data_IF_502809117997
#
_entry.id   IF_502809117997
#
_cell.length_a   1.000
_cell.length_b   1.000
_cell.length_c   1.000
_cell.angle_alpha   90.00
_cell.angle_beta   90.00
_cell.angle_gamma   90.00
#
_symmetry.space_group_name_H-M   'P 1'
#
loop_
_entity.id
_entity.type
_entity.pdbx_description
1 polymer ?
#
# COMPACT_ATOMS: atom_id res chain seq x y z
N UNK A 1 -0.15 27.06 76.38
CA UNK A 1 -1.81 27.92 76.10
C UNK A 1 -2.67 27.55 75.52
N UNK A 2 -3.61 26.79 75.61
CA UNK A 2 -5.14 26.73 75.23
C UNK A 2 -6.05 27.51 73.81
N UNK A 3 -6.76 27.02 73.56
CA UNK A 3 -7.52 26.13 73.91
C UNK A 3 -8.84 26.18 72.99
N UNK A 4 -9.49 25.55 72.25
CA UNK A 4 -10.73 24.93 72.00
C UNK A 4 -11.31 25.15 70.71
N UNK A 5 -11.20 24.47 70.04
CA UNK A 5 -13.12 23.53 69.82
C UNK A 5 -14.18 24.88 69.41
N UNK A 6 -14.94 24.69 68.21
CA UNK A 6 -16.43 24.40 68.12
C UNK A 6 -16.37 24.46 66.69
N UNK A 7 -16.53 23.24 65.62
CA UNK A 7 -18.00 22.41 65.67
C UNK A 7 -19.05 23.27 65.19
N UNK A 8 -19.67 23.26 63.94
CA UNK A 8 -21.03 23.01 63.90
C UNK A 8 -21.50 23.05 62.05
N UNK A 9 -22.04 22.14 61.72
CA UNK A 9 -23.15 21.43 60.71
C UNK A 9 -23.84 22.16 59.68
N UNK A 10 -23.51 21.24 58.98
CA UNK A 10 -24.59 20.65 57.50
C UNK A 10 -25.24 21.46 56.92
N UNK A 11 -25.35 22.20 56.01
CA UNK A 11 -26.24 22.06 55.23
C UNK A 11 -26.05 21.89 53.57
N UNK A 12 -26.80 20.44 53.54
CA UNK A 12 -26.64 19.74 51.51
C UNK A 12 -27.45 20.98 51.00
N UNK A 13 -27.40 21.24 50.05
CA UNK A 13 -27.99 21.90 48.78
C UNK A 13 -27.47 20.92 47.61
N UNK A 14 -28.33 20.16 46.96
CA UNK A 14 -27.99 19.94 45.90
C UNK A 14 -28.17 20.50 44.96
N UNK A 15 -26.85 20.33 44.22
CA UNK A 15 -26.71 21.01 42.89
C UNK A 15 -27.33 20.19 41.71
N UNK A 16 -28.17 19.39 41.25
CA UNK A 16 -28.03 18.54 39.97
C UNK A 16 -27.01 19.12 38.70
N UNK A 17 -25.48 18.93 38.77
CA UNK A 17 -24.85 19.00 37.34
C UNK A 17 -25.49 17.85 36.39
N UNK A 18 -26.51 18.18 35.46
CA UNK A 18 -26.36 17.65 34.26
C UNK A 18 -25.30 17.70 33.41
N UNK A 19 -24.70 16.25 33.80
CA UNK A 19 -23.41 15.73 32.96
C UNK A 19 -23.91 16.19 31.06
N UNK A 20 -23.55 16.42 30.63
CA UNK A 20 -23.99 17.41 29.35
C UNK A 20 -22.61 15.90 28.42
N UNK A 21 -22.81 14.88 29.00
CA UNK A 21 -21.85 13.48 27.90
C UNK A 21 -22.12 14.48 26.05
N UNK A 22 -20.96 15.40 26.03
CA UNK A 22 -20.71 15.41 24.74
C UNK A 22 -19.95 14.14 24.28
N UNK A 23 -20.71 12.87 23.61
CA UNK A 23 -20.08 11.98 23.03
C UNK A 23 -19.34 12.42 21.75
N UNK A 24 -18.01 12.58 21.77
CA UNK A 24 -16.75 12.91 21.35
C UNK A 24 -17.31 11.12 20.38
N UNK A 25 -17.79 11.32 19.37
CA UNK A 25 -17.83 10.15 18.66
C UNK A 25 -16.30 9.94 17.97
N UNK A 26 -15.56 9.89 18.75
CA UNK A 26 -13.72 9.53 17.99
C UNK A 26 -14.21 8.33 17.15
N UNK A 27 -14.60 9.00 15.56
CA UNK A 27 -14.17 7.84 14.60
C UNK A 27 -12.84 7.09 14.80
N UNK A 28 -13.07 6.21 15.34
CA UNK A 28 -12.06 5.09 15.20
C UNK A 28 -12.63 4.82 13.78
N UNK A 29 -11.73 4.84 12.45
CA UNK A 29 -11.84 4.76 11.18
C UNK A 29 -11.10 3.46 11.54
N UNK A 30 -11.79 2.21 11.41
CA UNK A 30 -11.63 1.23 11.38
C UNK A 30 -11.34 1.10 10.17
N UNK A 31 -10.11 1.17 9.35
CA UNK A 31 -9.47 0.48 8.05
C UNK A 31 -9.57 -1.31 8.11
N UNK A 32 -10.38 -1.77 8.50
CA UNK A 32 -10.59 -3.36 8.45
C UNK A 32 -10.86 -3.64 6.50
N UNK A 33 -10.02 -3.44 5.43
CA UNK A 33 -9.70 -3.82 4.11
C UNK A 33 -8.58 -3.28 3.93
N UNK A 34 -8.04 -4.68 2.75
CA UNK A 34 -6.54 -4.63 2.28
C UNK A 34 -7.47 -3.67 0.75
N UNK A 35 -7.50 -2.48 0.43
CA UNK A 35 -7.98 -2.04 -0.50
C UNK A 35 -8.66 -0.21 -0.28
N UNK A 36 -8.27 0.32 0.23
CA UNK A 36 -8.56 1.80 0.90
C UNK A 36 -8.21 2.07 1.97
N UNK A 37 -7.58 2.95 2.11
CA UNK A 37 -6.39 3.42 3.48
C UNK A 37 -4.94 3.84 3.14
N UNK A 38 -4.38 3.92 4.55
CA UNK A 38 -2.95 4.23 4.47
C UNK A 38 -2.04 3.20 4.98
N UNK A 39 -0.95 2.40 4.13
CA UNK A 39 -0.54 2.01 4.99
C UNK A 39 1.12 2.25 4.54
N UNK A 40 1.84 1.77 5.70
CA UNK A 40 3.30 1.73 5.24
C UNK A 40 3.54 0.55 4.48
N UNK A 41 4.30 0.82 3.37
CA UNK A 41 4.73 0.01 2.28
C UNK A 41 6.06 -0.06 2.28
N UNK A 42 6.50 -1.38 1.97
CA UNK A 42 7.98 -1.41 1.34
C UNK A 42 8.46 -2.26 0.16
N UNK A 43 9.18 -2.24 -0.25
CA UNK A 43 9.33 -2.89 -2.14
C UNK A 43 10.78 -3.52 -1.86
N UNK A 44 10.74 -4.89 -1.96
CA UNK A 44 12.00 -5.66 -2.31
C UNK A 44 12.15 -5.78 -3.56
N UNK A 45 13.42 -5.70 -3.67
CA UNK A 45 14.19 -5.91 -5.00
C UNK A 45 14.48 -7.81 -5.18
N UNK A 46 13.73 -8.14 -6.18
CA UNK A 46 13.89 -9.82 -6.20
C UNK A 46 14.38 -10.23 -7.52
N UNK A 47 15.28 -11.23 -7.29
CA UNK A 47 15.75 -12.16 -8.57
C UNK A 47 15.30 -13.50 -8.77
N UNK A 48 14.46 -13.39 -9.88
CA UNK A 48 14.03 -15.18 -10.63
C UNK A 48 15.47 -16.35 -10.16
N UNK A 49 15.41 -17.23 -9.68
CA UNK A 49 16.30 -18.32 -9.51
C UNK A 49 16.01 -19.60 -10.49
N UNK A 50 17.17 -20.48 -11.06
CA UNK A 50 16.88 -21.15 -12.29
C UNK A 50 15.46 -22.12 -11.98
N UNK A 51 14.73 -22.15 -10.90
CA UNK A 51 13.63 -23.17 -10.48
C UNK A 51 12.25 -22.23 -11.02
N UNK A 52 12.91 -21.05 -11.17
CA UNK A 52 11.40 -19.84 -11.15
C UNK A 52 10.40 -20.51 -12.62
N UNK A 53 9.23 -20.78 -11.83
CA UNK A 53 7.95 -20.93 -12.37
C UNK A 53 6.85 -20.98 -11.17
N UNK A 54 5.64 -20.96 -12.47
CA UNK A 54 4.26 -20.71 -11.51
C UNK A 54 4.08 -22.07 -10.68
N UNK A 55 4.40 -23.01 -10.56
CA UNK A 55 3.98 -23.99 -9.56
C UNK A 55 5.05 -24.12 -8.69
N UNK A 56 6.38 -23.85 -8.67
CA UNK A 56 7.37 -23.39 -7.13
C UNK A 56 6.94 -22.47 -6.78
N UNK A 57 6.85 -20.70 -7.22
CA UNK A 57 6.37 -20.21 -7.16
C UNK A 57 4.95 -19.84 -5.79
N UNK A 58 4.48 -20.71 -6.28
CA UNK A 58 2.79 -21.10 -5.78
C UNK A 58 3.07 -21.91 -4.32
N UNK A 59 4.18 -22.83 -4.38
CA UNK A 59 4.65 -23.29 -3.37
C UNK A 59 5.30 -22.60 -1.73
N UNK A 60 6.25 -21.87 -2.64
CA UNK A 60 7.16 -21.18 -2.05
C UNK A 60 6.30 -19.86 -1.28
N UNK A 61 5.45 -19.16 -2.23
CA UNK A 61 4.20 -17.76 -1.48
C UNK A 61 3.32 -19.22 -0.26
N UNK A 62 2.66 -20.37 -0.05
CA UNK A 62 1.61 -21.10 0.65
C UNK A 62 3.09 -21.34 1.57
N UNK A 63 4.07 -21.73 1.80
CA UNK A 63 4.99 -22.00 2.31
C UNK A 63 5.38 -20.71 3.57
N UNK A 64 5.37 -19.52 2.65
CA UNK A 64 5.30 -18.60 3.32
C UNK A 64 4.69 -17.91 4.44
N UNK A 65 3.26 -17.83 3.72
CA UNK A 65 2.03 -17.46 4.43
C UNK A 65 1.78 -18.53 5.83
N UNK A 66 2.39 -19.87 6.11
CA UNK A 66 2.29 -20.12 7.21
C UNK A 66 3.35 -19.76 8.16
N UNK A 67 3.88 -19.13 7.98
CA UNK A 67 5.37 -18.38 8.78
C UNK A 67 4.97 -17.13 9.37
N UNK A 68 3.94 -16.17 8.79
CA UNK A 68 3.16 -15.37 8.69
C UNK A 68 2.38 -14.96 10.67
N UNK A 69 2.82 -14.06 11.24
CA UNK A 69 2.28 -14.16 12.51
C UNK A 69 1.92 -13.05 12.77
N UNK A 70 2.34 -11.73 12.08
CA UNK A 70 1.90 -10.37 12.08
C UNK A 70 0.53 -10.11 12.16
N UNK A 71 0.43 -9.73 12.99
CA UNK A 71 -1.68 -9.30 12.74
C UNK A 71 -1.33 -7.39 11.88
N UNK A 72 -0.11 -7.00 12.45
CA UNK A 72 0.10 -5.55 11.65
C UNK A 72 0.31 -5.40 10.14
N UNK A 73 0.85 -6.85 9.15
CA UNK A 73 0.99 -6.54 7.77
C UNK A 73 -0.30 -7.30 7.40
N UNK A 74 -0.84 -6.30 6.56
CA UNK A 74 -1.75 -6.36 5.73
C UNK A 74 -2.53 -6.92 4.90
N UNK A 75 -1.36 -6.53 3.83
CA UNK A 75 -1.54 -7.46 2.82
C UNK A 75 0.85 -7.78 2.06
N UNK A 76 0.42 -8.42 1.07
CA UNK A 76 1.80 -8.80 0.22
C UNK A 76 1.11 -8.98 -0.93
N UNK A 77 2.25 -8.63 -2.01
CA UNK A 77 2.04 -8.42 -3.63
C UNK A 77 3.24 -8.87 -4.17
N UNK A 78 3.20 -9.45 -5.34
CA UNK A 78 4.63 -9.41 -6.37
C UNK A 78 4.29 -9.10 -7.69
N UNK A 79 5.11 -9.02 -8.14
CA UNK A 79 5.28 -7.85 -9.29
C UNK A 79 6.49 -8.80 -10.56
N UNK A 80 6.06 -8.97 -11.99
CA UNK A 80 6.64 -9.69 -12.88
C UNK A 80 6.57 -8.35 -14.04
N UNK A 81 7.77 -7.85 -14.42
CA UNK A 81 8.07 -7.19 -15.50
C UNK A 81 6.96 -7.40 -16.89
N UNK A 82 6.36 -6.82 -17.23
CA UNK A 82 5.90 -6.53 -18.69
C UNK A 82 6.78 -6.80 -20.08
N UNK A 83 6.76 -7.84 -20.42
CA UNK A 83 7.65 -8.53 -21.67
C UNK A 83 7.69 -7.33 -22.46
N UNK A 84 6.62 -6.29 -23.00
CA UNK A 84 6.47 -5.49 -23.66
C UNK A 84 6.90 -4.13 -23.60
N UNK A 85 7.75 -3.91 -22.21
CA UNK A 85 7.66 -2.42 -21.91
C UNK A 85 9.16 -2.53 -21.37
N UNK A 86 9.23 -1.11 -21.59
CA UNK A 86 10.56 -0.39 -21.51
C UNK A 86 11.18 -0.24 -20.24
N UNK A 87 10.00 -0.98 -19.53
CA UNK A 87 10.57 -1.32 -17.50
C UNK A 87 12.14 -1.79 -17.08
N UNK A 88 12.34 -1.57 -16.15
CA UNK A 88 13.49 -1.68 -15.54
C UNK A 88 14.53 -3.47 -15.31
N UNK A 89 14.11 -4.06 -16.76
CA UNK A 89 14.79 -5.15 -16.55
C UNK A 89 13.96 -6.07 -16.27
N UNK A 90 14.56 -7.38 -15.72
CA UNK A 90 14.37 -8.76 -15.31
C UNK A 90 14.00 -9.22 -13.53
N UNK A 91 14.39 -7.53 -12.88
CA UNK A 91 13.61 -7.46 -11.35
C UNK A 91 12.10 -7.77 -10.96
N UNK A 92 12.33 -8.57 -10.55
CA UNK A 92 10.68 -9.14 -10.14
C UNK A 92 10.50 -8.31 -8.61
N UNK A 93 9.51 -7.90 -8.08
CA UNK A 93 9.45 -6.80 -6.51
C UNK A 93 8.29 -7.47 -5.67
N UNK A 94 8.62 -8.11 -4.29
CA UNK A 94 8.09 -8.12 -3.56
C UNK A 94 7.30 -6.76 -3.03
N UNK A 95 5.94 -6.53 -2.69
CA UNK A 95 5.85 -5.92 -1.82
C UNK A 95 4.87 -6.03 -0.28
N UNK A 96 5.34 -5.23 0.52
CA UNK A 96 4.53 -5.47 2.05
C UNK A 96 4.40 -4.38 2.43
N UNK A 97 2.58 -4.37 3.00
CA UNK A 97 1.68 -3.37 3.38
C UNK A 97 1.58 -3.73 4.90
N UNK A 98 2.45 -2.21 5.66
CA UNK A 98 1.67 -2.57 6.94
C UNK A 98 0.84 -1.89 7.63
N UNK A 99 0.47 -1.58 8.84
CA UNK A 99 -0.12 -0.71 9.67
C UNK A 99 0.91 0.48 10.42
N UNK A 100 1.76 0.29 10.53
CA UNK A 100 3.46 0.90 10.52
C UNK A 100 4.37 1.07 10.12
N UNK A 101 5.42 2.18 10.08
CA UNK A 101 6.60 1.72 9.97
C UNK A 101 7.44 1.23 11.35
N UNK A 102 6.78 1.33 12.41
CA UNK A 102 7.30 0.94 13.95
C UNK A 102 7.10 -0.81 13.79
N UNK A 103 5.79 -1.20 13.61
CA UNK A 103 5.37 -2.86 12.90
C UNK A 103 5.98 -3.26 12.07
N UNK A 104 6.12 -3.00 11.23
CA UNK A 104 7.60 -3.59 10.25
C UNK A 104 8.79 -3.59 10.77
N UNK A 105 9.40 -2.61 11.43
CA UNK A 105 10.60 -2.87 11.90
C UNK A 105 10.58 -3.77 12.75
N UNK A 106 9.61 -3.79 13.58
CA UNK A 106 9.56 -5.10 15.05
C UNK A 106 9.98 -6.35 14.19
N UNK A 107 8.82 -6.43 13.21
CA UNK A 107 8.69 -8.01 12.03
C UNK A 107 9.61 -7.87 11.27
N UNK A 108 10.67 -7.42 11.10
CA UNK A 108 11.98 -7.40 10.34
C UNK A 108 12.37 -8.10 11.38
N UNK A 109 12.96 -7.31 12.31
CA UNK A 109 13.64 -7.86 13.74
C UNK A 109 13.35 -9.00 14.53
N UNK A 110 12.17 -9.47 14.22
CA UNK A 110 11.30 -10.75 14.67
C UNK A 110 11.80 -11.99 13.73
N UNK A 111 11.66 -11.78 12.19
CA UNK A 111 12.01 -12.46 10.94
C UNK A 111 13.23 -12.85 10.77
N UNK A 112 14.34 -11.75 11.34
CA UNK A 112 16.10 -11.66 11.33
C UNK A 112 16.44 -13.07 12.65
N UNK A 113 15.60 -13.39 13.00
CA UNK A 113 15.39 -14.38 14.59
C UNK A 113 14.67 -15.71 14.60
N UNK A 114 13.97 -15.64 13.38
CA UNK A 114 13.00 -16.74 12.69
C UNK A 114 14.20 -18.13 12.22
N UNK A 115 14.05 -19.31 12.55
CA UNK A 115 15.09 -20.03 12.06
C UNK A 115 13.92 -20.92 11.00
N UNK A 116 12.91 -21.06 11.34
CA UNK A 116 11.80 -21.57 10.12
C UNK A 116 11.45 -20.37 8.77
N UNK A 117 11.98 -19.41 9.31
CA UNK A 117 11.71 -18.17 8.14
C UNK A 117 13.15 -18.24 7.12
N UNK A 118 14.16 -18.47 7.77
CA UNK A 118 15.57 -18.49 7.51
C UNK A 118 16.04 -20.22 6.83
N UNK A 119 15.27 -21.31 7.27
CA UNK A 119 15.11 -22.70 6.43
C UNK A 119 14.03 -22.45 4.98
N UNK A 120 13.01 -21.72 5.47
CA UNK A 120 12.34 -20.85 4.41
C UNK A 120 13.31 -20.27 3.07
N UNK A 121 13.89 -19.71 3.11
CA UNK A 121 14.69 -18.96 2.26
C UNK A 121 15.83 -19.45 1.77
N UNK A 122 16.47 -20.40 2.51
CA UNK A 122 17.14 -21.54 1.81
C UNK A 122 16.57 -22.71 1.46
N UNK A 123 15.44 -23.15 1.44
CA UNK A 123 14.74 -24.04 0.89
C UNK A 123 14.08 -23.32 -0.74
N UNK A 124 13.76 -21.78 -1.02
CA UNK A 124 13.46 -22.08 -1.82
C UNK A 124 14.42 -20.73 -2.90
N UNK A 125 15.50 -20.65 -2.35
CA UNK A 125 16.69 -19.89 -2.98
C UNK A 125 16.96 -19.68 -4.35
N UNK A 126 16.85 -21.12 -5.30
CA UNK A 126 16.64 -21.30 -6.69
C UNK A 126 15.73 -21.14 -7.29
N UNK A 127 14.31 -20.61 -6.50
CA UNK A 127 13.13 -20.12 -7.21
C UNK A 127 13.26 -18.52 -6.70
N UNK A 128 13.76 -18.14 -5.76
CA UNK A 128 13.41 -16.62 -5.82
C UNK A 128 14.48 -15.90 -4.82
N UNK A 129 15.22 -15.12 -4.47
CA UNK A 129 16.27 -14.47 -3.76
C UNK A 129 15.65 -12.85 -3.93
N UNK A 130 15.20 -12.36 -2.46
CA UNK A 130 14.89 -11.44 -2.57
C UNK A 130 15.83 -10.23 -1.54
N UNK A 131 16.59 -8.72 -1.76
CA UNK A 131 17.16 -8.16 -0.93
C UNK A 131 16.34 -7.48 0.17
N UNK A 132 16.27 -7.87 0.80
CA UNK A 132 14.94 -7.81 2.50
C UNK A 132 15.79 -6.52 2.75
N UNK A 133 17.15 -6.37 3.22
CA UNK A 133 17.94 -5.04 3.60
C UNK A 133 17.90 -4.12 2.67
N UNK A 134 17.96 -4.02 1.65
CA UNK A 134 18.00 -3.02 0.47
C UNK A 134 16.51 -2.64 -0.11
N UNK A 135 15.51 -2.73 0.74
CA UNK A 135 14.17 -2.53 0.31
C UNK A 135 13.86 -1.22 0.47
N UNK A 136 13.25 -0.56 -0.27
CA UNK A 136 12.69 1.26 -0.68
C UNK A 136 11.70 0.86 0.85
N UNK A 137 10.80 2.14 0.79
CA UNK A 137 9.87 2.42 2.08
C UNK A 137 9.33 3.59 1.76
N UNK A 138 8.15 3.45 2.17
CA UNK A 138 7.23 4.26 1.40
C UNK A 138 5.99 4.84 2.19
N UNK A 139 5.01 5.51 2.49
CA UNK A 139 3.89 5.92 3.17
C UNK A 139 2.78 5.79 1.81
N UNK A 140 2.34 4.40 1.79
CA UNK A 140 1.06 4.46 0.81
C UNK A 140 -0.11 5.09 0.95
N UNK A 141 -1.08 5.47 0.52
CA UNK A 141 -2.43 5.94 -0.02
C UNK A 141 -3.32 5.72 -1.07
N UNK A 142 -4.45 4.77 -0.57
CA UNK A 142 -5.16 4.33 -1.86
C UNK A 142 -6.82 5.43 -1.54
N UNK A 143 -6.44 6.58 -2.60
CA UNK A 143 -7.81 6.91 -2.35
C UNK A 143 -8.81 6.71 -3.49
N UNK A 144 -8.31 5.52 -4.32
CA UNK A 144 -9.30 4.67 -4.93
C UNK A 144 -9.26 3.08 -4.83
N UNK A 145 -9.91 2.26 -4.13
CA UNK A 145 -9.75 0.94 -3.63
C UNK A 145 -9.64 0.12 -4.73
N UNK A 146 -9.37 -0.73 -4.92
CA UNK A 146 -9.85 -2.16 -5.54
C UNK A 146 -11.59 -2.55 -5.53
N UNK A 147 -12.03 -2.74 -6.76
CA UNK A 147 -13.35 -2.90 -6.77
C UNK A 147 -14.33 -1.69 -6.42
N UNK A 148 -13.76 -0.41 -6.41
CA UNK A 148 -14.74 0.54 -6.88
C UNK A 148 -15.23 0.82 -7.92
N UNK A 149 -14.89 0.53 -9.14
CA UNK A 149 -14.96 0.58 -10.51
C UNK A 149 -14.89 -1.05 -11.45
N UNK A 150 -15.51 -2.08 -10.43
CA UNK A 150 -15.89 -3.09 -11.23
C UNK A 150 -15.50 -4.70 -9.79
N UNK A 151 -15.33 -5.41 -10.51
CA UNK A 151 -14.70 -6.69 -9.28
C UNK A 151 -13.61 -6.89 -9.63
N UNK A 152 -12.82 -7.13 -8.44
CA UNK A 152 -11.63 -8.14 -8.31
C UNK A 152 -11.45 -9.15 -8.54
N UNK A 153 -10.10 -9.20 -9.46
CA UNK A 153 -9.69 -11.00 -10.07
C UNK A 153 -9.50 -11.97 -9.02
N UNK A 154 -10.65 -13.08 -8.74
CA UNK A 154 -10.45 -14.02 -7.93
C UNK A 154 -9.05 -14.56 -7.93
N UNK A 155 -8.57 -14.77 -8.98
CA UNK A 155 -7.02 -15.31 -9.26
C UNK A 155 -6.28 -14.79 -8.20
N UNK A 156 -5.95 -13.44 -7.79
CA UNK A 156 -5.75 -12.53 -7.46
C UNK A 156 -4.23 -11.39 -8.16
N UNK A 157 -4.87 -12.04 -9.58
CA UNK A 157 -4.10 -11.11 -10.48
C UNK A 157 -4.69 -9.99 -10.80
N UNK A 158 -3.60 -8.91 -10.67
CA UNK A 158 -3.58 -8.16 -11.35
C UNK A 158 -2.93 -6.99 -12.74
N UNK A 159 -3.31 -6.04 -13.30
CA UNK A 159 -2.19 -5.17 -13.91
C UNK A 159 -1.68 -4.32 -13.51
N UNK A 160 -0.79 -3.86 -13.80
CA UNK A 160 0.06 -2.33 -12.56
C UNK A 160 0.64 -1.45 -13.53
N UNK A 161 0.97 -0.36 -13.39
CA UNK A 161 1.66 0.70 -13.71
C UNK A 161 2.29 1.84 -12.94
N UNK A 162 3.22 1.89 -12.35
CA UNK A 162 3.82 2.70 -11.87
C UNK A 162 4.79 3.59 -12.51
N UNK A 163 4.23 4.89 -12.10
CA UNK A 163 4.78 6.14 -12.14
C UNK A 163 6.17 6.76 -11.44
N UNK A 164 7.39 6.92 -11.62
CA UNK A 164 7.78 7.64 -10.77
C UNK A 164 7.99 9.01 -11.06
N UNK A 165 7.76 9.63 -9.36
CA UNK A 165 7.58 11.48 -9.45
C UNK A 165 8.04 12.13 -9.06
N UNK A 166 8.60 13.25 -9.31
CA UNK A 166 9.53 13.99 -8.56
C UNK A 166 8.55 15.44 -8.15
N UNK A 167 9.03 15.92 -7.33
CA UNK A 167 8.43 17.38 -7.02
C UNK A 167 8.56 18.58 -7.68
N UNK A 168 8.58 19.57 -8.45
CA UNK A 168 8.98 20.69 -8.96
C UNK A 168 9.62 21.22 -7.66
N UNK A 169 10.49 22.57 -8.00
CA UNK A 169 11.05 23.66 -7.30
C UNK A 169 10.19 24.45 -6.18
N UNK A 170 10.19 23.98 -4.93
CA UNK A 170 9.03 24.19 -3.46
C UNK A 170 8.03 23.84 -3.31
N UNK A 171 7.28 22.90 -4.15
CA UNK A 171 6.34 21.91 -4.23
C UNK A 171 7.04 20.72 -3.32
N UNK A 172 5.85 19.78 -2.66
CA UNK A 172 6.17 18.62 -1.76
C UNK A 172 5.12 17.87 -1.51
N UNK A 173 4.96 16.73 -0.70
CA UNK A 173 3.92 16.20 -0.18
C UNK A 173 2.66 16.98 0.26
N UNK A 174 2.38 18.28 0.66
CA UNK A 174 1.21 18.56 0.90
C UNK A 174 0.29 19.10 -0.27
N UNK A 175 1.29 19.86 -1.65
CA UNK A 175 0.77 20.09 -2.63
C UNK A 175 0.32 18.65 -3.11
N UNK A 176 0.68 17.09 -3.37
CA UNK A 176 0.03 15.90 -3.79
C UNK A 176 -1.12 15.58 -3.14
N UNK A 177 -1.03 15.88 -1.58
CA UNK A 177 -2.35 15.50 -0.43
C UNK A 177 -3.50 16.18 -1.04
N UNK A 178 -2.72 17.53 -1.39
CA UNK A 178 -4.40 18.60 -1.39
C UNK A 178 -4.72 18.44 -3.20
N UNK A 179 -3.85 18.09 -4.01
CA UNK A 179 -4.54 17.27 -5.24
C UNK A 179 -5.38 16.24 -5.50
N UNK A 180 -5.32 15.12 -4.10
CA UNK A 180 -5.75 13.73 -4.57
C UNK A 180 -7.39 14.11 -4.86
N UNK A 181 -8.01 14.86 -3.79
CA UNK A 181 -9.38 14.57 -3.63
C UNK A 181 -10.25 15.07 -4.75
N UNK A 182 -9.59 15.92 -5.48
CA UNK A 182 -10.03 16.62 -6.70
C UNK A 182 -9.73 15.31 -8.08
N UNK A 183 -8.40 14.94 -8.20
CA UNK A 183 -8.75 13.59 -8.84
C UNK A 183 -9.44 12.94 -8.83
N UNK A 184 -9.59 12.03 -7.37
CA UNK A 184 -10.53 11.36 -7.05
C UNK A 184 -12.00 11.60 -7.64
N UNK A 185 -12.67 12.52 -7.39
CA UNK A 185 -13.25 13.37 -7.98
C UNK A 185 -13.69 13.23 -9.42
N UNK A 186 -12.93 13.47 -9.80
CA UNK A 186 -12.88 13.98 -11.50
C UNK A 186 -13.01 12.53 -12.19
N UNK A 187 -12.19 11.69 -11.30
CA UNK A 187 -12.44 10.00 -11.80
C UNK A 187 -13.95 9.53 -11.57
N UNK A 188 -14.44 9.85 -10.08
CA UNK A 188 -15.59 9.82 -10.01
C UNK A 188 -17.14 9.93 -10.78
N UNK A 189 -16.60 11.38 -11.67
CA UNK A 189 -17.59 11.84 -12.68
C UNK A 189 -17.39 11.22 -14.07
N UNK A 190 -16.43 11.29 -14.14
CA UNK A 190 -16.17 10.03 -15.66
C UNK A 190 -16.42 8.69 -15.75
N UNK A 191 -16.62 8.06 -17.06
CA UNK A 191 -16.90 6.56 -17.06
C UNK A 191 -15.90 5.78 -17.20
N UNK A 192 -15.39 5.37 -15.73
CA UNK A 192 -14.79 4.36 -15.35
C UNK A 192 -15.16 3.19 -14.98
N UNK A 193 -16.91 2.61 -15.59
CA UNK A 193 -17.34 1.95 -15.17
C UNK A 193 -16.77 0.28 -15.91
N UNK A 194 -16.63 -0.86 -15.55
CA UNK A 194 -16.19 -1.93 -15.95
C UNK A 194 -14.45 -1.71 -16.58
N UNK A 195 -13.38 -1.08 -16.01
CA UNK A 195 -12.41 -1.08 -15.96
C UNK A 195 -11.37 -1.52 -14.46
N UNK A 196 -12.05 -1.85 -13.43
CA UNK A 196 -11.63 -2.31 -12.47
C UNK A 196 -10.55 -1.68 -11.71
N UNK A 197 -10.64 -0.51 -12.14
CA UNK A 197 -9.66 0.78 -11.73
C UNK A 197 -9.46 0.90 -10.61
N UNK A 198 -8.22 1.34 -9.58
CA UNK A 198 -7.74 1.57 -8.43
C UNK A 198 -6.56 2.15 -8.88
N UNK A 199 -6.43 2.95 -7.84
CA UNK A 199 -5.14 3.88 -7.62
C UNK A 199 -4.60 4.09 -6.38
N UNK A 200 -3.16 4.42 -6.30
CA UNK A 200 -2.41 4.33 -5.05
C UNK A 200 -1.57 5.49 -5.03
N UNK A 201 -0.92 6.24 -4.13
CA UNK A 201 -0.11 6.91 -4.64
C UNK A 201 1.07 6.68 -2.87
N UNK A 202 2.60 6.56 -3.37
CA UNK A 202 3.54 5.73 -2.72
C UNK A 202 4.24 7.30 -2.02
N UNK A 203 4.30 7.89 -0.99
CA UNK A 203 5.22 8.93 -0.72
C UNK A 203 6.40 8.00 -0.13
N UNK A 204 7.60 8.34 -1.06
CA UNK A 204 9.35 7.70 -0.61
C UNK A 204 9.62 8.42 1.29
N UNK A 205 9.89 7.95 1.58
CA UNK A 205 10.88 7.43 3.08
C UNK A 205 12.01 7.93 2.38
N UNK A 206 12.87 9.22 2.59
CA UNK A 206 13.82 9.37 2.63
C UNK A 206 14.79 8.79 3.80
N UNK A 207 15.55 8.23 4.24
CA UNK A 207 16.50 7.01 5.12
C UNK A 207 17.64 7.37 5.20
N UNK A 208 18.75 8.78 5.11
CA UNK A 208 20.19 8.77 5.02
C UNK A 208 20.66 7.73 6.40
N UNK A 209 20.00 7.30 7.13
CA UNK A 209 20.69 6.76 8.44
C UNK A 209 20.34 5.32 8.22
N UNK A 210 19.73 4.57 7.65
CA UNK A 210 18.66 3.40 7.97
C UNK A 210 19.12 2.48 7.01
N UNK A 211 18.49 1.30 7.30
CA UNK A 211 18.63 0.05 6.56
C UNK A 211 17.87 0.05 5.00
N UNK A 212 17.52 0.65 4.93
CA UNK A 212 16.48 1.04 3.56
C UNK A 212 17.18 1.77 2.29
N UNK A 213 17.55 1.84 1.40
CA UNK A 213 17.91 2.36 0.06
C UNK A 213 16.79 2.81 -0.24
N UNK A 214 16.83 4.58 -0.04
CA UNK A 214 16.54 5.72 -0.39
C UNK A 214 16.22 5.76 -2.19
N UNK A 215 14.76 5.73 -2.23
CA UNK A 215 14.26 5.19 -3.54
C UNK A 215 14.77 6.87 -4.41
N UNK A 216 15.20 6.95 -5.97
CA UNK A 216 15.72 8.48 -7.03
C UNK A 216 14.43 9.28 -7.04
N UNK A 217 13.25 9.05 -6.08
CA UNK A 217 11.85 9.74 -6.60
C UNK A 217 11.19 10.14 -5.45
N UNK A 218 10.49 11.09 -5.58
CA UNK A 218 9.99 12.01 -4.52
C UNK A 218 8.30 11.10 -3.78
N UNK A 219 7.78 10.27 -4.72
CA UNK A 219 6.93 9.52 -4.72
C UNK A 219 6.50 8.59 -5.95
N UNK A 220 5.89 7.71 -5.82
CA UNK A 220 5.24 7.06 -7.06
C UNK A 220 3.28 6.87 -7.54
N UNK A 221 3.51 6.91 -8.52
CA UNK A 221 1.74 7.33 -8.80
C UNK A 221 1.60 5.81 -9.46
N UNK A 222 0.72 5.04 -9.12
CA UNK A 222 0.35 3.42 -9.59
C UNK A 222 -1.28 3.62 -9.59
N UNK A 223 -1.31 2.82 -10.78
CA UNK A 223 -2.74 2.49 -11.20
C UNK A 223 -2.71 0.90 -11.59
N UNK A 224 -4.08 0.62 -11.17
CA UNK A 224 -4.16 -0.89 -11.03
C UNK A 224 -5.58 -1.40 -11.38
N UNK A 225 -5.49 -2.28 -12.31
CA UNK A 225 -6.82 -2.63 -13.40
C UNK A 225 -6.57 -4.54 -12.91
N UNK A 226 -7.65 -5.03 -13.37
CA UNK A 226 -7.83 -6.55 -13.64
C UNK A 226 -7.15 -7.35 -14.97
N UNK A 227 -6.59 -6.11 -15.71
CA UNK A 227 -6.07 -6.52 -17.03
C UNK A 227 -5.49 -5.01 -17.77
N UNK A 228 -4.57 -5.65 -18.74
CA UNK A 228 -4.30 -4.45 -19.77
C UNK A 228 -5.40 -4.15 -20.35
N UNK A 229 -6.43 -4.91 -20.88
CA UNK A 229 -7.61 -4.02 -21.76
C UNK A 229 -8.36 -3.22 -20.84
N UNK A 230 -8.31 -3.05 -19.23
CA UNK A 230 -8.98 -2.43 -18.40
C UNK A 230 -8.46 -1.10 -18.27
N UNK A 231 -6.70 -1.58 -18.23
CA UNK A 231 -5.66 -0.18 -18.02
C UNK A 231 -6.25 0.50 -19.40
N UNK A 232 -6.22 -0.07 -20.25
CA UNK A 232 -6.33 0.69 -21.67
C UNK A 232 -7.57 1.46 -22.01
N UNK A 233 -8.57 0.90 -21.20
CA UNK A 233 -10.38 1.61 -21.11
C UNK A 233 -9.90 3.01 -20.10
N UNK A 234 -9.50 2.29 -18.98
CA UNK A 234 -8.98 3.83 -17.81
C UNK A 234 -8.27 4.90 -17.98
N UNK A 235 -7.12 4.04 -19.24
CA UNK A 235 -6.18 5.49 -19.97
C UNK A 235 -7.11 6.42 -20.71
N UNK A 236 -7.96 5.66 -21.39
CA UNK A 236 -8.52 6.46 -22.72
C UNK A 236 -9.88 7.05 -21.92
N UNK A 237 -10.23 7.02 -20.82
CA UNK A 237 -11.31 7.67 -20.17
C UNK A 237 -10.46 8.85 -18.87
N UNK A 238 -9.67 8.26 -18.47
CA UNK A 238 -8.49 9.64 -18.51
C UNK A 238 -8.61 10.63 -19.04
N UNK A 239 -8.06 10.31 -20.53
CA UNK A 239 -7.33 11.28 -21.57
C UNK A 239 -8.54 11.67 -21.97
N UNK A 240 -10.13 11.44 -22.30
CA UNK A 240 -11.35 11.83 -22.37
C UNK A 240 -11.47 12.79 -21.44
N UNK A 241 -11.87 12.58 -20.48
CA UNK A 241 -12.50 12.74 -19.37
C UNK A 241 -11.76 13.66 -18.10
N UNK A 242 -10.67 13.53 -17.72
CA UNK A 242 -10.17 13.69 -16.33
C UNK A 242 -8.63 15.11 -17.19
N UNK A 243 -8.33 14.33 -18.00
CA UNK A 243 -6.60 14.66 -18.46
C UNK A 243 -6.83 16.79 -18.50
N UNK A 244 -7.84 17.44 -19.36
CA UNK A 244 -7.58 18.58 -19.38
C UNK A 244 -7.83 19.54 -17.91
N UNK A 245 -8.82 18.84 -17.05
CA UNK A 245 -8.65 19.41 -16.02
C UNK A 245 -7.80 18.88 -14.86
N UNK A 246 -7.08 17.92 -14.76
CA UNK A 246 -6.03 17.67 -13.96
C UNK A 246 -4.83 17.76 -13.93
N UNK A 247 -4.43 17.92 -15.61
CA UNK A 247 -3.10 17.53 -15.52
C UNK A 247 -2.21 18.78 -15.54
N UNK A 248 -2.83 19.84 -16.00
CA UNK A 248 -2.25 21.44 -15.73
C UNK A 248 -2.22 21.39 -14.03
N UNK A 249 -2.85 21.20 -13.32
CA UNK A 249 -2.90 20.90 -11.58
C UNK A 249 -1.89 20.31 -11.35
N UNK A 250 -1.84 19.26 -11.76
CA UNK A 250 -0.57 18.23 -11.33
C UNK A 250 0.83 18.75 -11.68
N UNK A 251 0.71 19.10 -12.99
CA UNK A 251 2.18 19.67 -13.63
C UNK A 251 2.43 21.07 -12.46
N UNK A 252 1.92 21.24 -11.83
CA UNK A 252 2.10 22.88 -10.80
C UNK A 252 2.78 22.06 -9.65
N UNK A 253 2.98 20.92 -9.39
CA UNK A 253 3.80 20.37 -8.33
C UNK A 253 4.59 19.06 -8.52
N UNK A 254 4.53 18.82 -9.19
CA UNK A 254 4.95 17.88 -9.68
C UNK A 254 4.93 16.84 -11.15
N UNK A 255 6.36 16.40 -11.33
CA UNK A 255 6.45 15.73 -13.37
C UNK A 255 6.75 14.35 -12.90
N UNK A 256 6.23 13.67 -13.62
CA UNK A 256 6.37 11.99 -13.33
C UNK A 256 7.29 11.16 -14.98
N UNK A 257 7.75 10.36 -14.74
CA UNK A 257 8.32 9.20 -16.30
C UNK A 257 7.16 9.19 -16.95
N UNK A 258 8.00 9.69 -18.48
CA UNK A 258 6.95 9.68 -19.24
C UNK A 258 5.83 8.46 -19.47
N UNK A 259 6.74 7.46 -19.07
CA UNK A 259 6.80 6.11 -19.13
C UNK A 259 7.03 5.24 -18.38
N UNK A 260 5.92 4.28 -17.66
CA UNK A 260 5.92 3.99 -16.63
C UNK A 260 6.42 2.42 -16.56
N UNK A 261 6.92 1.79 -15.41
CA UNK A 261 7.75 0.70 -14.73
C UNK A 261 5.86 -0.43 -15.34
N UNK A 262 5.53 -1.40 -15.45
CA UNK A 262 4.65 -2.00 -16.00
C UNK A 262 4.58 -3.71 -15.25
N UNK A 263 3.86 -3.85 -14.75
CA UNK A 263 4.06 -5.43 -14.14
C UNK A 263 2.64 -6.18 -14.47
N UNK A 264 2.46 -7.96 -14.17
CA UNK A 264 1.70 -8.55 -14.19
C UNK A 264 2.08 -8.55 -12.57
N UNK A 265 1.38 -8.74 -11.72
CA UNK A 265 0.69 -8.77 -10.18
C UNK A 265 -0.15 -9.75 -9.62
N UNK A 266 0.44 -9.99 -8.89
CA UNK A 266 -0.39 -11.00 -8.10
C UNK A 266 -0.44 -10.34 -6.53
N UNK A 267 -1.84 -10.95 -5.78
CA UNK A 267 -2.10 -10.77 -4.48
C UNK A 267 -0.94 -12.12 -3.48
N UNK A 268 0.13 -11.86 -3.08
CA UNK A 268 0.78 -13.15 -2.40
C UNK A 268 0.30 -13.56 -1.00
N UNK A 269 -0.56 -12.26 -0.06
CA UNK A 269 -1.21 -11.83 1.21
C UNK A 269 -2.22 -11.52 1.50
N UNK A 270 -3.08 -11.40 2.11
CA UNK A 270 -4.20 -10.68 2.49
C UNK A 270 -5.28 -11.02 3.49
N UNK A 271 -5.03 -9.83 4.78
CA UNK A 271 -4.92 -10.29 6.12
C UNK A 271 -6.38 -10.44 6.39
N UNK A 272 -7.18 -9.96 5.45
CA UNK A 272 -8.48 -10.61 5.65
C UNK A 272 -9.17 -11.82 4.75
N UNK A 273 -8.41 -12.27 4.31
CA UNK A 273 -8.15 -14.09 3.40
C UNK A 273 -6.92 -14.50 3.11
N UNK A 274 -6.92 -14.86 4.56
CA UNK A 274 -5.17 -15.82 5.20
C UNK A 274 -5.44 -16.86 4.11
N UNK A 275 -6.72 -17.37 4.02
CA UNK A 275 -6.09 -18.86 3.07
C UNK A 275 -6.36 -18.51 1.82
N UNK A 276 -6.01 -17.55 1.08
CA UNK A 276 -6.26 -17.00 -0.27
C UNK A 276 -4.56 -17.58 -0.76
N UNK A 277 -4.76 -17.82 -1.65
CA UNK A 277 -3.63 -18.81 -2.73
C UNK A 277 -3.61 -17.87 -4.33
N UNK A 278 -2.69 -17.54 -4.44
CA UNK A 278 -3.16 -17.01 -6.11
C UNK A 278 -2.88 -17.74 -6.81
N UNK A 279 -3.57 -17.91 -8.26
CA UNK A 279 -3.29 -18.39 -9.03
C UNK A 279 -2.01 -17.91 -10.40
N UNK A 280 -0.72 -18.50 -10.25
CA UNK A 280 0.32 -17.24 -11.45
C UNK A 280 -0.30 -18.13 -12.56
N UNK A 281 -0.61 -18.65 -13.04
CA UNK A 281 -1.23 -19.43 -14.30
C UNK A 281 -2.16 -18.21 -15.19
N UNK A 282 -3.15 -17.77 -14.04
CA UNK A 282 -3.71 -16.54 -14.76
C UNK A 282 -2.95 -15.13 -15.18
N UNK A 283 -3.50 -15.12 -16.06
CA UNK A 283 -2.98 -13.45 -16.54
C UNK A 283 -4.08 -13.19 -17.78
N UNK A 284 -5.03 -12.17 -17.16
CA UNK A 284 -5.86 -12.36 -18.07
C UNK A 284 -5.52 -10.61 -18.54
#
# INVERSE_FOLDING_TARGET
MLNKNKLVIASVIGALFIASCSNEMSIESSSDSAGGGKAYAEFMACSAGPDFNAENAMKMIGDWQKLITAESLYGAWGYVPAADTNSTGDTLWWELNWSSKEEADAEWEAWSQNEDGQAWAEEYSNVMVCDGPGRNSFDADYPIAPGTYGSTNESGYFYSEYYGCNYIDGAGRNDAEEFLPGFVNAVGNSDYSDTNYSFGNYFAHKNPNGSHVDANIDFMWANFTDSKDSMDKAASSFEKDVRDEMFPLFSEFASCAEVPDVYHSWTFYNSSAKDFMPDFTKRN
#
